data_IF_749594825769
#
_entry.id   IF_749594825769
#
_cell.length_a   1.000
_cell.length_b   1.000
_cell.length_c   1.000
_cell.angle_alpha   90.00
_cell.angle_beta   90.00
_cell.angle_gamma   90.00
#
_symmetry.space_group_name_H-M   'P 1'
#
loop_
_entity.id
_entity.type
_entity.pdbx_description
1 polymer ?
#
# COMPACT_ATOMS: atom_id res chain seq x y z
N UNK A 1 -0.94 -13.47 1.20
CA UNK A 1 -0.89 -14.44 -0.13
C UNK A 1 -1.70 -15.67 0.74
N UNK A 2 -2.35 -16.50 -0.34
CA UNK A 2 -3.22 -17.41 0.02
C UNK A 2 -1.99 -18.73 -0.48
N UNK A 3 -2.19 -19.84 0.36
CA UNK A 3 -1.60 -21.48 -0.45
C UNK A 3 -2.95 -21.65 -1.46
N UNK A 4 -1.97 -21.82 -2.53
CA UNK A 4 -2.74 -22.12 -3.76
C UNK A 4 -2.73 -23.81 -3.77
N UNK A 5 -2.28 -24.37 -3.25
CA UNK A 5 -2.61 -26.29 -3.22
C UNK A 5 -3.46 -26.18 -2.29
N UNK A 6 -4.02 -25.62 -1.18
CA UNK A 6 -4.91 -26.49 -0.23
C UNK A 6 -6.41 -25.28 -0.40
N UNK A 7 -6.33 -23.62 -1.00
CA UNK A 7 -7.29 -23.04 -1.55
C UNK A 7 -6.77 -22.66 -3.00
N UNK A 8 -7.66 -23.12 -4.33
CA UNK A 8 -6.84 -23.01 -5.43
C UNK A 8 -8.19 -21.92 -6.25
N UNK A 9 -9.02 -21.95 -5.97
CA UNK A 9 -9.82 -20.84 -5.90
C UNK A 9 -9.46 -19.53 -5.70
N UNK A 10 -8.75 -19.29 -4.74
CA UNK A 10 -8.05 -18.29 -4.17
C UNK A 10 -7.10 -17.33 -5.11
N UNK A 11 -6.49 -18.51 -5.73
CA UNK A 11 -5.76 -18.27 -6.99
C UNK A 11 -6.23 -18.18 -8.49
N UNK A 12 -7.17 -18.06 -8.59
CA UNK A 12 -7.57 -18.50 -9.93
C UNK A 12 -7.51 -16.91 -10.74
N UNK A 13 -7.77 -16.00 -10.48
CA UNK A 13 -7.46 -14.81 -11.00
C UNK A 13 -5.60 -14.49 -10.99
N UNK A 14 -4.61 -14.79 -10.30
CA UNK A 14 -3.39 -15.21 -10.06
C UNK A 14 -2.71 -16.16 -9.96
N UNK A 15 -2.36 -17.06 -11.13
CA UNK A 15 -2.00 -18.40 -10.56
C UNK A 15 -0.40 -18.44 -10.02
N UNK A 16 -0.45 -19.15 -8.95
CA UNK A 16 0.75 -19.44 -7.86
C UNK A 16 0.41 -18.55 -6.53
N UNK A 17 -0.34 -17.41 -6.66
CA UNK A 17 -0.50 -16.91 -5.70
C UNK A 17 0.76 -16.32 -5.03
N UNK A 18 1.57 -15.68 -6.16
CA UNK A 18 2.67 -15.20 -5.46
C UNK A 18 2.98 -13.96 -4.88
N UNK A 19 3.79 -14.40 -3.92
CA UNK A 19 3.85 -13.47 -2.59
C UNK A 19 5.00 -12.11 -2.55
N UNK A 20 5.15 -11.49 -3.82
CA UNK A 20 6.22 -10.59 -4.20
C UNK A 20 5.60 -9.73 -5.32
N UNK A 21 6.32 -8.52 -5.59
CA UNK A 21 6.36 -8.00 -7.09
C UNK A 21 6.51 -9.21 -8.43
N UNK A 22 6.81 -9.85 -8.55
CA UNK A 22 7.08 -11.04 -9.51
C UNK A 22 5.62 -11.33 -9.91
N UNK A 23 4.34 -11.18 -8.82
CA UNK A 23 3.14 -11.61 -9.52
C UNK A 23 2.28 -10.39 -9.78
N UNK A 24 2.00 -9.93 -11.04
CA UNK A 24 1.31 -8.62 -11.58
C UNK A 24 0.44 -8.09 -10.43
N UNK A 25 0.03 -8.73 -9.85
CA UNK A 25 -1.44 -9.00 -9.05
C UNK A 25 -1.10 -8.69 -7.85
N UNK A 26 -0.22 -8.38 -7.60
CA UNK A 26 0.12 -8.17 -5.32
C UNK A 26 0.39 -6.75 -5.37
N UNK A 27 0.03 -6.94 -3.71
CA UNK A 27 0.05 -5.35 -3.17
C UNK A 27 -1.32 -4.70 -3.70
N UNK A 28 -1.29 -3.28 -3.09
CA UNK A 28 -2.28 -2.57 -3.63
C UNK A 28 -2.39 -2.03 -5.18
N UNK A 29 -1.01 -1.74 -6.09
CA UNK A 29 -1.54 -1.67 -7.54
C UNK A 29 -1.15 -2.93 -8.45
N UNK A 30 -0.73 -3.95 -7.62
CA UNK A 30 -1.30 -5.08 -8.21
C UNK A 30 -2.83 -5.19 -8.21
N UNK A 31 -3.24 -5.31 -7.19
CA UNK A 31 -5.08 -5.44 -6.63
C UNK A 31 -5.89 -4.64 -7.78
N UNK A 32 -5.38 -3.74 -7.87
CA UNK A 32 -6.03 -2.48 -8.94
C UNK A 32 -5.88 -2.71 -10.44
N UNK A 33 -4.79 -3.21 -10.46
CA UNK A 33 -4.36 -3.89 -11.95
C UNK A 33 -5.27 -5.06 -12.51
N UNK A 34 -5.90 -5.88 -11.42
CA UNK A 34 -6.74 -6.96 -11.17
C UNK A 34 -8.11 -6.49 -12.20
N UNK A 35 -8.20 -5.47 -11.65
CA UNK A 35 -9.88 -5.14 -11.17
C UNK A 35 -9.72 -4.19 -12.80
N UNK A 36 -8.72 -3.02 -13.20
CA UNK A 36 -8.73 -2.81 -14.66
C UNK A 36 -8.51 -3.49 -15.77
N UNK A 37 -7.66 -4.79 -15.86
CA UNK A 37 -7.80 -5.50 -16.84
C UNK A 37 -8.98 -6.84 -16.96
N UNK A 38 -10.06 -6.42 -15.97
CA UNK A 38 -11.12 -7.24 -15.75
C UNK A 38 -10.91 -8.51 -15.45
N UNK A 39 -10.03 -8.66 -15.02
CA UNK A 39 -9.76 -10.28 -14.26
C UNK A 39 -10.90 -10.46 -12.78
N UNK A 40 -11.16 -9.63 -12.28
CA UNK A 40 -11.89 -9.14 -11.14
C UNK A 40 -12.72 -8.28 -10.69
N UNK A 41 -14.23 -8.35 -10.17
CA UNK A 41 -14.94 -7.33 -9.95
C UNK A 41 -14.88 -5.97 -8.95
N UNK A 42 -14.03 -6.71 -8.22
CA UNK A 42 -13.71 -5.54 -6.63
C UNK A 42 -12.23 -5.86 -6.36
N UNK A 43 -11.66 -4.80 -6.10
CA UNK A 43 -10.40 -4.35 -5.50
C UNK A 43 -10.27 -3.49 -4.20
N UNK A 44 -9.71 -4.57 -3.19
CA UNK A 44 -9.98 -4.14 -1.51
C UNK A 44 -8.05 -3.25 -1.79
N UNK A 45 -8.11 -2.00 -2.03
CA UNK A 45 -7.07 -1.01 -1.63
C UNK A 45 -7.21 -0.19 -1.11
N UNK A 46 -6.20 0.79 -0.55
CA UNK A 46 -5.94 1.88 0.12
C UNK A 46 -6.71 3.05 -0.92
N UNK A 47 -7.49 4.17 -0.46
CA UNK A 47 -8.24 5.27 -1.24
C UNK A 47 -7.17 6.06 -2.17
N UNK A 48 -5.62 5.91 -2.06
CA UNK A 48 -4.70 6.48 -2.82
C UNK A 48 -4.32 6.17 -3.64
N UNK A 49 -4.35 4.59 -4.04
CA UNK A 49 -3.87 3.50 -5.00
C UNK A 49 -4.54 3.84 -6.09
N UNK A 50 -5.58 4.21 -6.44
CA UNK A 50 -6.33 4.86 -7.56
C UNK A 50 -6.06 5.93 -7.87
N UNK A 51 -5.43 6.92 -7.10
CA UNK A 51 -4.86 8.21 -7.94
C UNK A 51 -3.43 8.16 -8.26
N UNK A 52 -2.49 7.04 -7.77
CA UNK A 52 -1.78 6.70 -7.70
C UNK A 52 -1.23 5.91 -9.19
N UNK A 53 -2.60 5.31 -9.50
CA UNK A 53 -2.08 4.85 -11.20
C UNK A 53 -3.21 4.88 -12.08
N UNK A 54 -3.79 6.08 -11.72
CA UNK A 54 -4.45 7.04 -12.75
C UNK A 54 -4.86 8.14 -12.13
N UNK A 55 -3.75 9.09 -13.57
CA UNK A 55 -3.51 10.88 -12.98
C UNK A 55 -4.67 11.55 -13.85
N UNK A 56 -5.56 10.64 -14.91
CA UNK A 56 -6.44 11.72 -15.57
C UNK A 56 -8.02 11.43 -14.60
N UNK A 57 -8.23 12.57 -14.57
CA UNK A 57 -10.21 12.74 -13.45
C UNK A 57 -10.88 11.70 -14.67
N UNK A 58 -10.79 11.65 -16.19
CA UNK A 58 -11.71 10.93 -16.80
C UNK A 58 -11.71 9.47 -16.64
N UNK A 59 -10.39 9.06 -16.36
CA UNK A 59 -9.91 7.25 -16.52
C UNK A 59 -11.04 6.60 -15.04
N UNK A 60 -10.40 7.99 -13.72
CA UNK A 60 -10.71 7.68 -12.71
C UNK A 60 -12.53 7.44 -12.45
N UNK A 61 -13.20 8.64 -12.70
CA UNK A 61 -14.63 9.01 -13.18
C UNK A 61 -14.98 7.60 -13.33
N UNK A 62 -14.26 6.72 -14.31
CA UNK A 62 -15.29 5.28 -14.50
C UNK A 62 -15.17 4.06 -13.45
N UNK A 63 -14.33 4.19 -12.13
CA UNK A 63 -14.49 3.89 -11.13
C UNK A 63 -15.40 4.10 -10.17
N UNK A 64 -15.86 3.54 -9.24
CA UNK A 64 -17.01 4.02 -8.07
C UNK A 64 -16.12 3.17 -6.46
N UNK A 65 -16.42 3.41 -5.56
CA UNK A 65 -16.15 2.62 -4.06
C UNK A 65 -17.81 2.05 -3.61
N UNK A 66 -17.73 0.76 -3.34
CA UNK A 66 -18.69 0.19 -2.34
C UNK A 66 -18.73 0.74 -1.18
N UNK A 67 -19.65 1.37 -0.44
CA UNK A 67 -19.98 2.20 0.40
C UNK A 67 -20.60 1.12 1.73
N UNK A 68 -20.70 0.86 2.86
CA UNK A 68 -20.97 0.33 4.09
C UNK A 68 -22.83 0.53 3.68
N UNK A 69 -23.17 1.02 3.35
CA UNK A 69 -24.68 1.93 3.92
C UNK A 69 -25.34 0.74 2.10
N UNK A 70 -24.57 -0.21 1.69
CA UNK A 70 -24.72 -0.77 0.36
C UNK A 70 -24.87 0.07 -1.20
N UNK A 71 -24.75 1.93 -1.10
CA UNK A 71 -24.83 2.49 -1.95
C UNK A 71 -23.04 2.25 -2.58
N UNK A 72 -22.96 2.96 -3.72
CA UNK A 72 -21.62 3.41 -4.50
C UNK A 72 -21.39 5.08 -4.78
N UNK A 73 -20.15 5.26 -4.33
CA UNK A 73 -20.17 7.06 -4.49
C UNK A 73 -18.63 7.03 -5.25
N UNK A 74 -18.43 8.27 -5.58
CA UNK A 74 -17.12 8.68 -6.84
C UNK A 74 -15.84 8.29 -5.35
N UNK A 75 -14.79 8.01 -6.27
CA UNK A 75 -13.41 7.58 -6.12
C UNK A 75 -13.18 8.64 -5.13
N UNK A 76 -13.38 10.09 -5.42
CA UNK A 76 -13.12 11.01 -4.52
C UNK A 76 -13.80 11.21 -3.20
N UNK A 77 -14.60 10.41 -2.75
CA UNK A 77 -15.58 11.03 -1.52
C UNK A 77 -15.30 9.80 -0.43
N UNK A 78 -14.08 9.04 -0.60
CA UNK A 78 -13.12 7.98 -0.09
C UNK A 78 -13.36 8.24 1.37
N UNK A 79 -13.53 9.49 2.02
CA UNK A 79 -13.68 9.77 3.47
C UNK A 79 -15.27 9.52 4.22
N UNK A 80 -16.08 9.86 3.06
CA UNK A 80 -17.26 9.27 3.54
C UNK A 80 -18.27 7.60 3.21
N UNK A 81 -16.98 7.24 2.48
CA UNK A 81 -17.20 5.95 2.01
C UNK A 81 -16.04 4.92 1.89
N UNK A 82 -15.87 4.37 3.45
CA UNK A 82 -14.82 3.67 3.05
C UNK A 82 -14.96 2.44 4.17
N UNK A 83 -15.04 1.28 3.97
CA UNK A 83 -14.72 -0.05 4.85
C UNK A 83 -14.50 0.47 6.06
N UNK A 84 -12.58 1.15 6.36
CA UNK A 84 -12.34 0.56 7.84
C UNK A 84 -11.11 2.08 7.43
N UNK A 85 -10.89 3.01 8.60
CA UNK A 85 -9.54 3.38 8.94
C UNK A 85 -8.21 2.42 9.72
N UNK A 86 -7.54 1.91 8.64
CA UNK A 86 -6.23 1.33 9.29
C UNK A 86 -4.77 1.82 9.81
N UNK A 87 -4.06 1.73 10.67
CA UNK A 87 -2.68 2.46 11.04
C UNK A 87 -2.42 2.71 9.68
N UNK A 88 -1.38 3.09 9.64
CA UNK A 88 -0.11 3.52 8.96
C UNK A 88 1.06 1.70 8.82
N UNK A 89 1.51 1.53 8.19
CA UNK A 89 2.65 0.73 7.94
C UNK A 89 3.68 1.19 9.07
N UNK A 90 4.30 -0.13 9.63
CA UNK A 90 5.01 0.22 10.55
C UNK A 90 6.46 -0.32 10.42
N UNK A 91 7.38 -0.07 10.82
CA UNK A 91 8.82 -0.46 10.60
C UNK A 91 8.36 -1.77 12.34
N UNK A 92 9.17 -2.94 12.61
CA UNK A 92 9.28 -3.76 13.17
C UNK A 92 10.62 -4.38 13.80
N UNK A 93 11.11 -4.38 15.05
CA UNK A 93 12.12 -4.50 15.27
C UNK A 93 11.82 -5.68 16.47
N UNK A 94 13.19 -6.16 16.68
CA UNK A 94 13.25 -7.36 18.17
C UNK A 94 13.32 -7.07 19.24
N UNK A 95 12.57 -7.52 19.58
CA UNK A 95 12.19 -6.96 21.26
C UNK A 95 13.28 -6.85 22.32
N UNK A 96 14.45 -7.69 22.00
CA UNK A 96 15.78 -7.33 22.84
C UNK A 96 16.72 -7.64 21.62
N UNK A 97 17.30 -6.35 21.90
CA UNK A 97 18.66 -6.03 21.17
C UNK A 97 18.41 -5.70 19.20
N UNK A 98 16.67 -4.69 19.65
CA UNK A 98 16.39 -4.49 18.63
C UNK A 98 17.12 -3.51 17.57
N UNK A 99 18.00 -2.77 18.07
CA UNK A 99 18.65 -1.61 17.68
C UNK A 99 17.79 -0.68 17.18
N UNK A 100 16.43 -0.44 17.66
CA UNK A 100 15.19 0.45 17.54
C UNK A 100 15.57 2.15 17.25
N UNK A 101 17.01 2.41 18.84
CA UNK A 101 17.60 3.71 18.24
C UNK A 101 18.52 4.00 17.04
N UNK A 102 19.10 2.90 16.43
CA UNK A 102 19.79 3.04 15.40
C UNK A 102 18.85 2.90 14.16
N UNK A 103 17.51 2.13 13.87
CA UNK A 103 16.93 1.88 12.94
C UNK A 103 16.06 3.49 12.92
N UNK A 104 15.63 4.15 14.10
CA UNK A 104 14.99 5.56 13.79
C UNK A 104 15.88 6.63 13.58
N UNK A 105 17.13 6.32 13.89
CA UNK A 105 18.39 7.23 13.60
C UNK A 105 18.48 7.37 11.60
N UNK A 106 19.12 5.93 11.42
CA UNK A 106 19.02 5.70 10.29
C UNK A 106 17.68 6.19 9.26
N UNK A 107 16.19 6.02 9.63
CA UNK A 107 15.24 6.68 9.08
C UNK A 107 15.21 7.97 9.01
N UNK A 108 15.74 8.45 9.90
CA UNK A 108 15.13 9.82 10.16
C UNK A 108 16.03 10.42 9.52
N UNK A 109 17.68 10.59 9.06
CA UNK A 109 18.80 10.91 8.41
C UNK A 109 17.56 10.83 6.98
N UNK A 110 17.67 9.22 6.69
CA UNK A 110 17.06 8.98 5.45
C UNK A 110 16.09 10.17 4.49
N UNK A 111 15.30 10.37 5.48
CA UNK A 111 13.49 11.07 5.11
C UNK A 111 14.67 12.39 5.20
N UNK A 112 15.58 13.32 5.93
CA UNK A 112 15.60 14.39 5.55
C UNK A 112 16.54 14.75 4.24
N UNK A 113 17.33 13.80 3.79
CA UNK A 113 18.07 13.44 2.77
C UNK A 113 17.39 13.02 1.55
N UNK A 114 16.67 12.01 1.45
CA UNK A 114 15.40 11.43 0.50
C UNK A 114 13.99 11.22 0.57
N UNK A 115 13.62 12.09 1.46
CA UNK A 115 11.87 12.35 1.62
C UNK A 115 11.74 12.41 0.55
N UNK A 116 10.49 12.64 0.33
CA UNK A 116 9.48 14.01 -1.00
C UNK A 116 10.68 14.97 -1.21
N UNK A 117 10.51 15.55 -2.60
CA UNK A 117 11.18 16.58 -2.70
C UNK A 117 12.37 16.77 -2.37
N UNK A 118 13.65 15.86 -2.06
CA UNK A 118 14.42 16.07 -1.25
C UNK A 118 15.77 16.07 -2.14
N UNK A 119 15.57 15.03 -3.10
CA UNK A 119 17.01 14.69 -3.75
C UNK A 119 16.71 14.06 -5.43
N UNK A 120 17.05 14.73 -6.11
CA UNK A 120 17.07 14.18 -7.64
C UNK A 120 17.80 12.92 -7.84
N UNK A 121 18.82 12.37 -6.98
CA UNK A 121 19.33 11.28 -7.08
C UNK A 121 18.41 9.82 -6.77
N UNK A 122 18.27 10.01 -5.48
CA UNK A 122 17.13 8.96 -4.79
C UNK A 122 16.21 9.70 -4.04
N UNK A 123 15.25 8.63 -4.19
CA UNK A 123 13.98 9.08 -3.58
C UNK A 123 13.37 7.97 -3.17
N UNK A 124 13.34 8.11 -1.27
CA UNK A 124 12.84 6.97 -0.45
C UNK A 124 11.36 6.24 -0.66
N UNK A 125 10.18 7.24 -1.20
CA UNK A 125 9.16 7.08 -1.45
C UNK A 125 8.69 6.90 -2.93
N UNK A 126 9.52 6.51 -3.72
CA UNK A 126 9.27 6.31 -5.43
C UNK A 126 10.49 5.49 -5.98
N UNK A 127 10.08 4.84 -6.80
CA UNK A 127 11.15 3.87 -7.53
C UNK A 127 11.09 3.64 -8.92
N UNK A 128 11.94 4.01 -10.16
CA UNK A 128 12.14 3.82 -11.39
C UNK A 128 11.60 2.11 -11.64
N UNK A 129 11.82 1.01 -10.40
CA UNK A 129 12.06 -0.37 -10.16
C UNK A 129 10.58 -0.84 -10.13
N UNK A 130 9.70 0.34 -9.58
CA UNK A 130 8.14 -0.41 -9.07
C UNK A 130 7.69 0.59 -7.45
N UNK A 131 6.48 0.36 -7.94
CA UNK A 131 5.55 1.07 -6.76
C UNK A 131 5.78 0.19 -5.52
N UNK A 132 5.64 0.99 -4.17
CA UNK A 132 6.04 0.50 -2.86
C UNK A 132 7.11 -0.40 -2.52
N UNK A 133 7.90 -0.15 -2.80
CA UNK A 133 9.27 -0.49 -2.46
C UNK A 133 9.82 -0.45 -1.15
N UNK A 134 10.10 -1.40 -0.37
CA UNK A 134 10.52 -1.17 1.00
C UNK A 134 9.72 -0.16 1.95
N UNK A 135 9.21 1.12 1.32
CA UNK A 135 8.25 1.83 2.24
C UNK A 135 6.89 2.12 0.92
N UNK A 136 5.86 2.56 1.29
CA UNK A 136 4.61 3.32 0.60
C UNK A 136 4.62 4.42 0.01
N UNK A 137 4.55 4.36 -1.45
CA UNK A 137 4.77 5.42 -2.50
C UNK A 137 3.89 6.89 -1.38
N UNK A 138 2.78 6.29 -1.28
CA UNK A 138 2.24 7.61 -0.55
C UNK A 138 2.49 7.71 1.15
N UNK A 139 3.81 7.28 1.26
CA UNK A 139 4.57 8.39 2.47
C UNK A 139 5.37 9.41 2.60
N UNK A 140 4.91 9.55 3.39
CA UNK A 140 5.48 11.52 3.12
C UNK A 140 6.85 11.50 4.37
N UNK A 141 7.16 10.95 5.23
CA UNK A 141 8.34 10.07 6.31
C UNK A 141 7.59 9.40 7.26
N UNK A 142 8.81 9.64 8.44
CA UNK A 142 8.26 8.64 9.32
C UNK A 142 8.21 8.70 10.69
N UNK A 143 7.36 8.76 11.64
CA UNK A 143 7.43 9.35 12.66
C UNK A 143 7.78 7.88 14.21
N UNK A 144 8.49 8.24 15.11
CA UNK A 144 9.22 7.45 15.67
C UNK A 144 7.79 6.68 16.97
N UNK A 145 7.72 5.54 17.10
CA UNK A 145 6.59 5.26 17.79
C UNK A 145 6.79 5.04 19.45
N UNK A 146 5.79 5.54 20.06
CA UNK A 146 6.12 5.09 21.43
C UNK A 146 6.86 4.10 21.92
N UNK A 147 7.97 4.48 23.15
CA UNK A 147 8.62 3.15 23.94
C UNK A 147 7.77 2.26 24.04
N UNK A 148 8.46 0.83 23.92
CA UNK A 148 7.22 -0.21 24.64
C UNK A 148 5.51 -0.35 24.15
N UNK A 149 5.75 0.10 22.79
CA UNK A 149 3.98 0.25 22.26
C UNK A 149 4.03 -1.15 21.91
N UNK A 150 2.85 -2.57 22.34
CA UNK A 150 3.07 -3.67 21.70
C UNK A 150 2.13 -3.56 20.28
N UNK A 151 2.23 -4.78 19.49
CA UNK A 151 1.25 -4.83 18.11
C UNK A 151 -0.09 -5.13 18.70
N UNK A 152 -0.86 -4.75 19.93
CA UNK A 152 -2.01 -5.09 20.49
C UNK A 152 -2.73 -3.74 20.31
N UNK A 153 -3.21 -3.22 19.51
CA UNK A 153 -4.29 -1.97 19.36
C UNK A 153 -5.40 -2.37 19.18
#
# INVERSE_FOLDING_TARGET
CADGTDFPQLCQLCPGCGCSTLNQYFSYSGAFKCLKDGAGDVAFVKHSTIFENLANKADRDQYELLCLDNTRKSVDEYKDCHLARVPSHTVVARSVGGKEDLIWELLNQAQEHFGKDKSKEFQLFSSPHGKDLLFKDSAHGFLKVPPRMDAKM
#
